data_IF_699702630508
#
_entry.id   IF_699702630508
#
_cell.length_a   1.000
_cell.length_b   1.000
_cell.length_c   1.000
_cell.angle_alpha   90.00
_cell.angle_beta   90.00
_cell.angle_gamma   90.00
#
_symmetry.space_group_name_H-M   'P 1'
#
loop_
_entity.id
_entity.type
_entity.pdbx_description
1 polymer ?
#
# COMPACT_ATOMS: atom_id res chain seq x y z
N UNK A 1 -24.85 38.08 -7.55
CA UNK A 1 -23.36 36.86 -8.22
C UNK A 1 -22.59 37.23 -7.23
N UNK A 2 -21.98 38.76 -6.85
CA UNK A 2 -21.33 39.25 -6.09
C UNK A 2 -21.14 39.00 -4.84
N UNK A 3 -22.03 39.35 -4.25
CA UNK A 3 -22.66 39.43 -3.03
C UNK A 3 -23.25 37.70 -2.32
N UNK A 4 -23.21 36.59 -3.02
CA UNK A 4 -22.97 35.63 -2.98
C UNK A 4 -21.89 34.08 -2.73
N UNK A 5 -21.02 35.13 -3.55
CA UNK A 5 -19.42 34.40 -3.91
C UNK A 5 -18.89 35.23 -2.96
N UNK A 6 -19.06 36.25 -2.34
CA UNK A 6 -18.61 37.35 -0.88
C UNK A 6 -18.57 36.29 0.52
N UNK A 7 -20.03 35.48 0.30
CA UNK A 7 -20.55 34.89 1.44
C UNK A 7 -20.29 33.37 1.84
N UNK A 8 -20.02 33.10 0.01
CA UNK A 8 -19.75 31.79 0.37
C UNK A 8 -17.30 31.64 0.54
N UNK A 9 -17.31 32.53 0.31
CA UNK A 9 -16.04 32.58 0.37
C UNK A 9 -15.66 32.82 2.03
N UNK A 10 -15.99 33.89 2.81
CA UNK A 10 -16.36 34.01 4.29
C UNK A 10 -16.58 32.58 5.03
N UNK A 11 -17.46 32.05 4.80
CA UNK A 11 -17.94 30.52 5.05
C UNK A 11 -16.75 29.60 4.91
N UNK A 12 -16.03 29.66 3.93
CA UNK A 12 -15.07 28.59 3.99
C UNK A 12 -13.61 29.14 4.49
N UNK A 13 -13.44 30.76 4.50
CA UNK A 13 -12.65 31.17 5.38
C UNK A 13 -13.00 30.82 7.11
N UNK A 14 -13.75 30.67 7.21
CA UNK A 14 -14.39 30.47 8.72
C UNK A 14 -14.39 29.09 9.24
N UNK A 15 -14.36 28.45 8.46
CA UNK A 15 -14.36 26.89 8.63
C UNK A 15 -12.67 26.23 8.61
N UNK A 16 -12.26 27.09 7.62
CA UNK A 16 -10.32 26.93 7.47
C UNK A 16 -9.87 27.31 9.53
N UNK A 17 -10.45 28.43 9.44
CA UNK A 17 -9.78 28.69 10.91
C UNK A 17 -10.31 28.14 12.14
N UNK A 18 -11.30 27.28 11.83
CA UNK A 18 -11.96 25.94 12.49
C UNK A 18 -11.14 24.41 12.80
N UNK A 19 -10.74 24.38 11.54
CA UNK A 19 -10.11 23.25 11.42
C UNK A 19 -8.34 23.43 11.69
N UNK A 20 -7.92 25.19 11.35
CA UNK A 20 -6.50 25.10 12.18
C UNK A 20 -6.42 25.20 13.44
N UNK A 21 -7.52 25.77 13.87
CA UNK A 21 -7.50 25.89 15.18
C UNK A 21 -7.88 24.27 15.96
N UNK A 22 -8.42 23.28 15.32
CA UNK A 22 -8.67 21.71 15.78
C UNK A 22 -7.58 21.09 15.50
N UNK A 23 -6.61 21.52 14.36
CA UNK A 23 -4.74 20.98 14.16
C UNK A 23 -4.68 21.22 15.46
N UNK A 24 -4.31 22.86 15.82
CA UNK A 24 -3.21 23.34 16.95
C UNK A 24 -3.52 22.65 18.35
N UNK A 25 -4.90 22.62 18.64
CA UNK A 25 -5.72 21.51 19.81
C UNK A 25 -5.05 20.44 19.92
N UNK A 26 -5.13 19.41 18.76
CA UNK A 26 -4.59 18.01 18.47
C UNK A 26 -3.06 17.71 18.32
N UNK A 27 -2.39 18.66 18.10
CA UNK A 27 -0.68 18.39 17.97
C UNK A 27 -0.33 19.30 19.54
N UNK A 28 -1.12 20.08 20.24
CA UNK A 28 -0.85 20.32 21.57
C UNK A 28 -1.07 19.62 22.41
N UNK A 29 -1.91 18.65 22.77
CA UNK A 29 -2.39 17.61 23.47
C UNK A 29 -1.71 16.21 23.40
N UNK A 30 -1.56 16.33 21.95
CA UNK A 30 -0.38 15.00 21.18
C UNK A 30 1.22 14.92 21.52
N UNK A 31 2.12 15.95 21.72
CA UNK A 31 3.25 16.47 22.13
C UNK A 31 3.86 16.28 23.73
N UNK A 32 2.22 16.81 24.14
CA UNK A 32 2.59 16.26 26.02
C UNK A 32 2.75 15.29 26.30
N UNK A 33 3.95 14.68 27.04
CA UNK A 33 4.64 13.34 27.47
C UNK A 33 3.30 12.98 28.53
N UNK A 34 2.91 11.47 28.35
CA UNK A 34 1.89 11.31 29.49
C UNK A 34 2.40 11.45 30.75
N UNK A 35 1.70 11.74 31.90
CA UNK A 35 2.20 12.14 33.18
C UNK A 35 1.75 10.14 33.50
N UNK A 36 2.87 9.42 33.73
CA UNK A 36 2.87 8.29 34.41
C UNK A 36 1.57 7.32 34.78
N UNK A 37 1.19 6.71 33.99
CA UNK A 37 0.05 5.67 34.48
C UNK A 37 0.02 4.69 34.03
N UNK A 38 1.29 3.89 33.71
CA UNK A 38 0.91 2.59 32.41
C UNK A 38 2.33 2.23 33.04
N UNK A 39 2.30 0.38 33.38
CA UNK A 39 2.47 -0.57 34.23
C UNK A 39 3.91 -1.10 33.42
N UNK A 40 3.99 -1.01 31.97
CA UNK A 40 5.36 -1.28 30.86
C UNK A 40 5.48 -0.58 29.79
N UNK A 41 7.01 0.07 30.26
CA UNK A 41 7.79 1.11 29.11
C UNK A 41 8.15 0.65 28.03
N UNK A 42 7.58 -0.62 27.26
CA UNK A 42 8.15 -0.81 25.78
C UNK A 42 6.19 -0.05 25.40
N UNK A 43 5.20 -0.67 26.16
CA UNK A 43 4.20 -0.16 25.36
C UNK A 43 3.87 1.33 25.31
N UNK A 44 4.59 2.31 26.62
CA UNK A 44 4.74 3.74 26.53
C UNK A 44 5.54 4.35 25.47
N UNK A 45 7.10 3.76 24.99
CA UNK A 45 7.15 4.19 24.40
C UNK A 45 6.55 4.17 22.35
N UNK A 46 6.21 3.32 22.57
CA UNK A 46 5.49 2.74 21.12
C UNK A 46 4.21 3.65 21.16
N UNK A 47 3.13 4.01 22.33
CA UNK A 47 2.08 4.72 22.07
C UNK A 47 2.93 6.30 21.76
N UNK A 48 3.72 6.82 22.36
CA UNK A 48 4.60 8.02 22.48
C UNK A 48 4.83 8.39 20.69
N UNK A 49 5.58 7.50 20.46
CA UNK A 49 6.43 7.27 18.95
C UNK A 49 5.16 7.94 18.32
N UNK A 50 3.99 6.80 18.48
CA UNK A 50 2.36 7.11 17.21
C UNK A 50 1.82 8.23 17.67
N UNK A 51 1.66 8.93 18.80
CA UNK A 51 1.78 10.22 18.80
C UNK A 51 2.41 11.20 18.25
N UNK A 52 3.84 11.08 18.74
CA UNK A 52 5.13 12.26 17.47
C UNK A 52 4.78 12.07 15.56
N UNK A 53 4.47 11.08 15.70
CA UNK A 53 3.98 10.69 14.14
C UNK A 53 2.60 11.36 13.92
N UNK A 54 1.52 11.16 14.58
CA UNK A 54 0.65 11.90 14.24
C UNK A 54 0.43 13.38 14.61
N UNK A 55 1.19 14.35 15.38
CA UNK A 55 1.33 15.45 15.46
C UNK A 55 2.45 16.19 14.34
N UNK A 56 3.67 15.29 13.59
CA UNK A 56 3.86 15.58 12.59
C UNK A 56 3.01 15.43 11.52
N UNK A 57 2.51 14.66 11.07
CA UNK A 57 1.18 14.35 9.88
C UNK A 57 0.43 15.92 10.10
N UNK A 58 -0.48 15.91 11.08
CA UNK A 58 -0.77 17.23 11.86
C UNK A 58 -0.27 18.32 11.29
N UNK A 59 0.90 18.88 11.43
CA UNK A 59 2.26 19.81 11.31
C UNK A 59 2.27 20.36 9.32
N UNK A 60 2.73 18.64 8.64
CA UNK A 60 2.94 19.14 7.80
C UNK A 60 1.55 19.32 6.94
N UNK A 61 0.61 18.88 7.16
CA UNK A 61 -0.83 18.79 6.53
C UNK A 61 -1.39 20.44 7.25
N UNK A 62 -0.53 21.05 7.95
CA UNK A 62 -1.40 22.15 8.67
C UNK A 62 -1.22 23.60 7.62
N UNK A 63 -0.70 23.71 6.48
CA UNK A 63 -0.68 24.50 5.38
C UNK A 63 -1.57 24.33 4.45
N UNK A 64 -2.32 23.00 4.06
CA UNK A 64 -3.09 22.62 2.88
C UNK A 64 -4.07 21.21 3.79
N UNK A 65 -4.90 21.45 4.48
CA UNK A 65 -5.56 20.40 5.36
C UNK A 65 -6.76 20.03 4.62
N UNK A 66 -6.99 20.30 3.69
CA UNK A 66 -8.07 19.89 2.72
C UNK A 66 -7.72 20.48 1.48
N UNK A 67 -8.41 19.80 -0.06
CA UNK A 67 -8.29 20.45 -1.28
C UNK A 67 -9.81 20.19 -1.84
N UNK A 68 -10.64 19.43 -1.22
CA UNK A 68 -11.90 19.07 -1.52
C UNK A 68 -13.06 19.62 -0.44
N UNK A 69 -14.23 19.70 -1.62
CA UNK A 69 -15.11 20.00 -0.77
C UNK A 69 -16.47 19.31 -1.69
N UNK A 70 -17.33 18.16 -1.40
CA UNK A 70 -18.39 17.55 -1.22
C UNK A 70 -19.70 17.82 -0.48
N UNK A 71 -20.99 18.43 -1.38
CA UNK A 71 -22.03 18.32 -0.77
C UNK A 71 -22.79 17.31 -1.32
N UNK A 72 -23.61 15.98 -0.58
CA UNK A 72 -24.77 14.96 -0.92
C UNK A 72 -25.48 15.04 -0.16
N UNK A 73 -26.63 15.13 -1.50
CA UNK A 73 -27.87 15.18 -0.44
C UNK A 73 -28.35 13.47 -0.18
N UNK A 74 -28.80 13.15 0.84
CA UNK A 74 -29.49 12.08 1.03
C UNK A 74 -30.45 11.58 0.27
N UNK A 75 -31.20 10.24 -0.24
CA UNK A 75 -31.97 9.92 -0.61
C UNK A 75 -32.98 9.33 -0.13
N UNK A 76 -32.97 9.35 1.44
CA UNK A 76 -34.39 8.52 2.14
C UNK A 76 -34.58 10.26 2.55
N UNK A 77 -34.10 11.28 2.67
CA UNK A 77 -34.17 12.21 3.30
C UNK A 77 -34.28 13.71 2.68
N UNK A 78 -35.27 13.57 1.91
CA UNK A 78 -35.46 14.71 0.50
C UNK A 78 -35.35 16.52 1.31
N UNK A 79 -36.06 16.14 2.81
CA UNK A 79 -36.09 17.51 3.28
C UNK A 79 -35.06 17.85 4.07
N UNK A 80 -34.11 16.61 4.29
CA UNK A 80 -32.92 17.20 5.44
C UNK A 80 -31.60 18.12 4.59
N UNK A 81 -30.81 19.27 4.86
CA UNK A 81 -29.64 19.71 4.08
C UNK A 81 -29.01 18.67 3.85
N UNK A 82 -28.30 18.84 2.56
CA UNK A 82 -27.13 18.11 2.55
C UNK A 82 -25.94 17.67 2.68
N UNK A 83 -25.50 16.91 3.05
CA UNK A 83 -24.39 17.13 4.09
C UNK A 83 -23.20 17.36 3.22
N UNK A 84 -22.28 17.59 4.17
CA UNK A 84 -21.00 18.62 3.67
C UNK A 84 -20.11 17.88 4.07
N UNK A 85 -19.00 17.02 2.99
CA UNK A 85 -17.76 16.73 3.55
C UNK A 85 -16.67 17.04 2.87
N UNK A 86 -15.48 17.55 3.72
CA UNK A 86 -14.57 18.25 3.81
C UNK A 86 -13.64 17.18 3.39
N UNK A 87 -12.71 16.87 2.09
CA UNK A 87 -11.71 16.05 1.43
C UNK A 87 -10.08 16.22 1.71
N UNK A 88 -9.53 15.52 2.83
CA UNK A 88 -8.03 15.99 2.79
C UNK A 88 -6.89 14.48 2.84
N UNK A 89 -5.64 14.60 2.87
CA UNK A 89 -4.73 13.60 2.99
C UNK A 89 -4.55 12.84 4.37
N UNK A 90 -4.81 14.18 5.59
CA UNK A 90 -4.63 13.74 6.98
C UNK A 90 -6.22 13.68 7.67
N UNK A 91 -6.35 12.92 8.06
CA UNK A 91 -8.21 13.67 8.39
C UNK A 91 -8.17 13.85 9.85
N UNK A 92 -9.20 14.66 9.99
CA UNK A 92 -9.47 15.72 11.02
C UNK A 92 -10.43 14.92 12.01
N UNK A 93 -10.91 14.08 12.88
CA UNK A 93 -12.36 13.86 13.17
C UNK A 93 -13.25 13.95 11.84
N UNK A 94 -14.35 14.42 12.83
CA UNK A 94 -15.61 14.69 11.57
C UNK A 94 -15.27 16.42 10.73
N UNK A 95 -14.33 17.06 10.58
CA UNK A 95 -14.41 18.38 9.97
C UNK A 95 -13.34 17.74 8.51
N UNK A 96 -12.43 16.80 8.25
CA UNK A 96 -11.45 16.54 7.47
C UNK A 96 -12.01 14.86 7.29
N UNK A 97 -12.30 14.63 5.75
CA UNK A 97 -12.33 12.80 5.83
C UNK A 97 -11.00 12.68 5.05
N UNK A 98 -10.33 11.44 5.10
CA UNK A 98 -9.39 10.94 4.53
C UNK A 98 -9.87 10.72 3.17
N UNK A 99 -8.96 11.29 1.94
CA UNK A 99 -9.50 10.82 0.65
C UNK A 99 -9.50 9.33 -0.04
N UNK A 100 -8.92 8.26 0.72
CA UNK A 100 -9.31 7.42 0.71
C UNK A 100 -10.66 6.84 1.59
N UNK A 101 -11.10 7.63 2.32
CA UNK A 101 -12.41 7.72 2.71
C UNK A 101 -13.42 6.77 2.04
N UNK A 102 -14.54 5.78 2.10
CA UNK A 102 -15.37 5.46 1.34
C UNK A 102 -16.24 6.46 0.75
N UNK A 103 -16.54 7.59 1.67
CA UNK A 103 -17.11 8.73 1.31
C UNK A 103 -16.59 9.66 0.05
N UNK A 104 -15.21 9.92 0.24
CA UNK A 104 -14.17 10.61 -0.77
C UNK A 104 -14.55 9.82 -2.28
N UNK A 105 -14.78 8.50 -2.77
CA UNK A 105 -15.33 7.98 -3.31
C UNK A 105 -16.65 9.35 -4.61
N UNK A 106 -16.96 10.34 -3.89
CA UNK A 106 -18.14 10.85 -4.35
C UNK A 106 -17.41 12.20 -4.76
N UNK A 107 -16.16 12.38 -3.99
CA UNK A 107 -15.41 13.71 -4.31
C UNK A 107 -14.63 13.32 -6.31
N UNK A 108 -13.83 11.89 -6.65
CA UNK A 108 -13.05 11.54 -7.36
C UNK A 108 -14.66 11.38 -7.93
N UNK A 109 -15.78 10.64 -8.23
CA UNK A 109 -16.70 10.05 -8.96
C UNK A 109 -17.96 10.72 -8.46
N UNK A 110 -18.77 11.81 -8.36
CA UNK A 110 -19.76 12.78 -8.79
C UNK A 110 -20.73 11.70 -9.19
N UNK A 111 -20.41 11.39 -10.02
CA UNK A 111 -21.20 10.36 -10.65
C UNK A 111 -22.01 9.25 -9.64
N UNK A 112 -21.65 8.82 -9.09
CA UNK A 112 -21.89 7.85 -7.93
C UNK A 112 -23.17 8.08 -7.53
N UNK A 113 -24.33 7.56 -7.07
CA UNK A 113 -25.44 6.83 -6.50
C UNK A 113 -25.50 6.45 -5.08
N UNK A 114 -24.41 7.13 -4.46
CA UNK A 114 -23.83 6.83 -3.26
C UNK A 114 -22.32 6.04 -2.52
N UNK A 115 -22.09 5.64 -1.32
CA UNK A 115 -21.26 5.31 -1.04
C UNK A 115 -21.13 4.28 0.35
N UNK A 116 -20.32 2.89 0.15
CA UNK A 116 -20.00 2.32 1.25
C UNK A 116 -20.18 2.78 2.43
N UNK A 117 -20.60 2.64 3.46
CA UNK A 117 -20.27 3.17 4.97
C UNK A 117 -20.34 1.63 6.09
N UNK A 118 -20.04 1.44 7.08
CA UNK A 118 -19.62 0.77 7.48
C UNK A 118 -20.90 0.08 8.12
N UNK A 119 -22.10 0.94 8.13
CA UNK A 119 -23.71 0.40 8.88
C UNK A 119 -24.37 0.02 7.15
N UNK A 120 -23.50 0.14 6.22
CA UNK A 120 -24.29 -0.16 4.91
C UNK A 120 -24.20 0.63 3.88
N UNK A 121 -24.60 0.83 2.51
CA UNK A 121 -24.50 1.41 1.52
C UNK A 121 -25.82 2.81 1.40
N UNK A 122 -24.70 4.05 1.31
CA UNK A 122 -25.50 5.25 1.69
C UNK A 122 -26.19 5.59 0.50
N UNK A 123 -27.48 6.06 0.22
CA UNK A 123 -27.79 6.09 -1.03
C UNK A 123 -28.00 8.34 -1.42
N UNK A 124 -27.64 8.31 -2.24
CA UNK A 124 -27.55 9.67 -2.51
C UNK A 124 -27.12 10.09 -3.39
N UNK A 125 -27.12 11.57 -4.20
CA UNK A 125 -26.56 12.20 -5.12
C UNK A 125 -25.50 13.54 -4.74
N UNK A 126 -24.73 13.67 -5.43
CA UNK A 126 -23.93 15.07 -5.14
C UNK A 126 -24.31 16.30 -6.15
N UNK A 127 -24.35 17.09 -4.97
CA UNK A 127 -24.96 18.47 -5.26
C UNK A 127 -23.75 19.19 -6.20
N UNK A 128 -22.75 19.79 -5.17
CA UNK A 128 -21.76 20.19 -5.60
C UNK A 128 -20.50 19.95 -5.40
N UNK A 129 -19.34 19.93 -6.18
CA UNK A 129 -18.18 19.43 -5.65
C UNK A 129 -16.78 20.24 -6.48
N UNK A 130 -16.67 21.14 -5.20
CA UNK A 130 -15.88 22.16 -5.19
C UNK A 130 -14.04 21.85 -4.48
N UNK A 131 -13.37 22.43 -5.48
CA UNK A 131 -12.10 22.52 -5.01
C UNK A 131 -11.70 23.48 -4.60
N UNK A 132 -10.66 23.31 -3.51
CA UNK A 132 -10.42 24.35 -2.49
C UNK A 132 -8.90 24.69 -2.65
N UNK A 133 -8.52 25.69 -2.89
CA UNK A 133 -6.63 25.93 -3.06
C UNK A 133 -6.31 26.94 -2.33
N UNK A 134 -5.81 25.85 -1.07
CA UNK A 134 -5.40 26.16 0.41
C UNK A 134 -3.65 26.42 0.61
N UNK A 135 -3.32 27.69 0.76
CA UNK A 135 -1.72 27.57 0.55
C UNK A 135 -1.23 28.17 1.92
N UNK A 136 0.02 28.10 2.93
CA UNK A 136 -0.10 28.72 3.60
C UNK A 136 -0.87 28.67 5.22
N UNK A 137 -2.01 28.19 5.15
CA UNK A 137 -3.03 27.91 5.77
C UNK A 137 -4.15 29.11 5.54
N UNK A 138 -3.83 30.02 4.11
CA UNK A 138 -4.63 30.68 3.70
C UNK A 138 -5.90 29.90 2.54
N UNK A 139 -7.37 30.32 2.24
CA UNK A 139 -8.21 30.21 1.32
C UNK A 139 -7.35 30.59 -0.21
N UNK A 140 -6.77 30.55 -1.01
CA UNK A 140 -6.28 31.32 -1.90
C UNK A 140 -7.24 31.47 -3.13
N UNK A 141 -7.87 30.40 -3.15
CA UNK A 141 -9.52 30.25 -4.77
C UNK A 141 -10.38 28.99 -4.41
N UNK A 142 -11.40 29.47 -4.99
CA UNK A 142 -12.76 28.35 -4.87
C UNK A 142 -13.05 28.35 -6.16
N UNK A 143 -13.06 26.95 -6.78
CA UNK A 143 -13.69 26.59 -7.99
C UNK A 143 -14.77 25.49 -8.22
N UNK A 144 -15.45 25.86 -8.31
CA UNK A 144 -17.10 24.81 -8.33
C UNK A 144 -16.99 23.74 -9.41
N UNK A 145 -17.15 22.65 -9.57
CA UNK A 145 -16.60 21.56 -10.66
C UNK A 145 -17.94 20.97 -11.37
N UNK A 146 -18.73 20.81 -10.17
CA UNK A 146 -19.68 20.09 -10.38
C UNK A 146 -20.75 21.22 -9.82
N UNK A 147 -21.64 21.66 -10.38
CA UNK A 147 -23.21 22.08 -8.82
C UNK A 147 -24.84 21.51 -10.19
N UNK A 148 -25.17 20.75 -9.46
CA UNK A 148 -26.48 20.21 -9.86
C UNK A 148 -27.43 21.73 -9.18
N UNK A 149 -28.22 21.94 -9.95
CA UNK A 149 -28.88 22.72 -9.61
C UNK A 149 -30.62 21.96 -9.90
N UNK A 150 -31.07 22.55 -8.80
CA UNK A 150 -33.01 21.86 -8.34
C UNK A 150 -33.70 21.83 -9.08
N UNK A 151 -33.42 22.56 -10.45
CA UNK A 151 -34.47 22.25 -11.46
C UNK A 151 -33.77 21.85 -13.02
N UNK A 152 -32.66 21.09 -12.77
CA UNK A 152 -32.40 20.57 -14.08
C UNK A 152 -31.79 18.73 -13.83
N UNK A 153 -32.81 17.57 -13.99
CA UNK A 153 -33.12 16.18 -14.00
C UNK A 153 -31.78 15.70 -14.69
N UNK A 154 -30.96 16.64 -15.71
CA UNK A 154 -30.55 16.11 -16.62
C UNK A 154 -28.67 15.98 -16.36
N UNK A 155 -28.07 15.27 -16.12
CA UNK A 155 -26.61 14.68 -15.84
C UNK A 155 -25.82 16.39 -16.19
N UNK A 156 -25.54 16.76 -15.06
CA UNK A 156 -24.74 17.99 -15.95
C UNK A 156 -23.49 17.81 -16.41
N UNK A 157 -22.97 17.97 -17.65
CA UNK A 157 -22.70 17.39 -18.30
C UNK A 157 -20.84 17.63 -17.53
N UNK A 158 -19.99 16.96 -17.31
CA UNK A 158 -18.69 16.54 -16.76
C UNK A 158 -17.84 16.91 -17.75
N UNK A 159 -17.40 18.32 -17.08
CA UNK A 159 -16.10 18.82 -17.82
C UNK A 159 -15.04 18.28 -17.10
N UNK A 160 -14.89 17.16 -17.81
CA UNK A 160 -13.17 16.32 -16.98
C UNK A 160 -12.12 17.07 -17.26
N UNK A 161 -12.00 17.72 -18.75
CA UNK A 161 -11.28 18.08 -19.36
C UNK A 161 -10.50 19.80 -18.52
N UNK A 162 -12.11 20.50 -17.97
CA UNK A 162 -11.30 22.03 -17.49
C UNK A 162 -11.06 22.00 -16.11
N UNK A 163 -11.40 20.45 -15.87
CA UNK A 163 -10.98 20.63 -14.25
C UNK A 163 -9.31 20.00 -14.57
N UNK A 164 -9.28 19.32 -15.19
CA UNK A 164 -7.27 18.79 -15.31
C UNK A 164 -6.70 19.84 -15.65
N UNK A 165 -7.11 20.81 -16.54
CA UNK A 165 -6.94 22.48 -16.99
C UNK A 165 -6.51 23.22 -16.37
N UNK A 166 -7.26 23.10 -15.05
CA UNK A 166 -7.48 24.33 -13.70
C UNK A 166 -6.40 23.61 -12.46
N UNK A 167 -6.94 22.17 -12.39
CA UNK A 167 -6.13 21.82 -11.29
C UNK A 167 -4.68 21.52 -11.55
N UNK A 168 -4.07 21.50 -12.50
CA UNK A 168 -3.19 21.23 -13.55
C UNK A 168 -2.27 22.68 -13.33
N UNK A 169 -3.02 23.99 -13.48
CA UNK A 169 -2.59 25.14 -13.38
C UNK A 169 -2.77 25.66 -12.10
N UNK A 170 -3.48 25.04 -11.26
CA UNK A 170 -3.10 25.10 -9.78
C UNK A 170 -2.18 25.06 -8.97
N UNK A 171 -1.31 23.67 -9.48
CA UNK A 171 -0.37 22.93 -8.66
C UNK A 171 1.10 23.44 -9.59
N UNK A 172 1.45 24.50 -8.75
CA UNK A 172 2.68 25.72 -9.63
C UNK A 172 4.23 24.80 -9.16
N UNK A 173 4.09 23.74 -7.90
CA UNK A 173 4.85 22.78 -7.71
C UNK A 173 5.20 21.36 -8.01
N UNK A 174 4.49 21.33 -8.74
CA UNK A 174 5.49 19.96 -9.84
C UNK A 174 5.68 18.75 -8.67
N UNK A 175 5.18 18.80 -7.07
CA UNK A 175 5.60 18.08 -5.93
C UNK A 175 4.56 16.94 -5.97
N UNK A 176 4.66 15.45 -5.88
CA UNK A 176 3.59 14.64 -6.14
C UNK A 176 2.92 14.42 -4.73
N UNK A 177 2.80 15.50 -4.03
CA UNK A 177 1.70 15.66 -2.80
C UNK A 177 0.62 16.02 -3.32
N UNK A 178 0.70 16.98 -4.24
CA UNK A 178 -0.48 17.94 -4.95
C UNK A 178 -0.77 16.71 -5.77
N UNK A 179 -0.71 15.68 -5.87
CA UNK A 179 -1.25 14.81 -6.97
C UNK A 179 -2.76 13.95 -6.63
N UNK A 180 -2.99 13.96 -5.07
CA UNK A 180 -4.26 13.50 -4.62
C UNK A 180 -5.54 14.13 -5.14
N UNK A 181 -5.31 15.35 -5.18
CA UNK A 181 -6.84 16.32 -5.54
C UNK A 181 -7.06 15.92 -7.22
N UNK A 182 -5.80 15.93 -7.95
CA UNK A 182 -5.62 15.65 -9.33
C UNK A 182 -5.80 14.74 -9.89
N UNK A 183 -6.47 13.17 -8.95
CA UNK A 183 -6.63 11.82 -9.33
C UNK A 183 -7.58 12.05 -9.99
N UNK A 184 -7.67 10.91 -11.32
CA UNK A 184 -8.81 11.40 -12.34
C UNK A 184 -9.85 9.88 -11.88
N UNK A 185 -11.11 9.87 -12.03
CA UNK A 185 -12.15 9.25 -12.08
C UNK A 185 -11.83 7.83 -12.24
N UNK A 186 -11.18 7.45 -13.28
CA UNK A 186 -10.84 6.23 -13.65
C UNK A 186 -9.05 5.87 -12.98
N UNK A 187 -8.88 6.48 -12.45
CA UNK A 187 -7.61 6.06 -11.98
C UNK A 187 -8.03 5.82 -10.54
N UNK A 188 -8.73 6.68 -10.04
CA UNK A 188 -9.58 6.05 -8.54
C UNK A 188 -10.13 4.75 -8.66
N UNK A 189 -11.15 4.32 -9.64
CA UNK A 189 -11.53 2.90 -9.74
C UNK A 189 -10.29 2.06 -9.98
N UNK A 190 -9.43 2.07 -9.80
CA UNK A 190 -8.20 1.49 -10.12
C UNK A 190 -7.50 1.51 -8.51
N UNK A 191 -7.47 2.57 -8.18
CA UNK A 191 -6.99 2.77 -6.63
C UNK A 191 -7.85 2.00 -5.57
N UNK A 192 -8.95 2.22 -5.78
CA UNK A 192 -10.04 1.46 -5.02
C UNK A 192 -10.60 0.29 -5.14
N UNK A 193 -10.18 -0.30 -6.49
CA UNK A 193 -10.58 -2.14 -6.28
C UNK A 193 -9.90 -2.93 -5.53
N UNK A 194 -10.57 -2.99 -4.30
CA UNK A 194 -10.29 -3.90 -3.56
C UNK A 194 -10.64 -5.09 -3.73
N UNK A 195 -11.36 -5.69 -4.74
CA UNK A 195 -12.60 -7.09 -4.74
C UNK A 195 -11.04 -7.74 -5.45
N UNK A 196 -10.18 -7.69 -6.17
CA UNK A 196 -9.76 -8.25 -7.07
C UNK A 196 -8.11 -8.78 -6.20
N UNK A 197 -8.03 -10.07 -6.20
CA UNK A 197 -6.79 -10.65 -5.54
C UNK A 197 -4.93 -10.37 -6.51
N UNK A 198 -5.34 -9.90 -7.50
CA UNK A 198 -4.06 -9.32 -9.03
C UNK A 198 -4.68 -8.40 -9.52
N UNK A 199 -4.36 -7.23 -9.73
CA UNK A 199 -4.68 -6.10 -10.51
C UNK A 199 -3.25 -5.78 -11.86
N UNK A 200 -3.63 -5.58 -12.75
CA UNK A 200 -3.14 -5.02 -13.60
C UNK A 200 -3.20 -3.64 -14.43
N UNK A 201 -2.13 -2.71 -14.45
CA UNK A 201 -2.65 -1.34 -14.69
C UNK A 201 -1.42 -1.46 -15.85
N UNK A 202 -2.39 -1.17 -17.00
CA UNK A 202 -1.30 -0.78 -18.10
C UNK A 202 -2.18 0.39 -18.86
N UNK A 203 -1.05 1.26 -19.42
CA UNK A 203 -1.08 2.13 -19.96
C UNK A 203 0.08 2.87 -20.78
N UNK A 204 -0.10 3.82 -21.73
CA UNK A 204 1.01 4.63 -22.61
C UNK A 204 2.24 5.07 -21.78
N UNK A 205 3.26 5.67 -21.71
CA UNK A 205 4.20 6.19 -21.47
C UNK A 205 3.78 7.32 -20.75
N UNK A 206 3.81 8.28 -20.12
CA UNK A 206 3.55 9.54 -19.12
C UNK A 206 2.19 8.97 -18.73
N UNK A 207 1.05 8.39 -18.46
CA UNK A 207 0.01 8.31 -18.17
C UNK A 207 -0.29 8.26 -16.97
N UNK A 208 0.44 8.00 -16.10
CA UNK A 208 0.61 8.47 -14.54
C UNK A 208 0.37 6.74 -13.73
N UNK A 209 0.73 5.52 -14.80
CA UNK A 209 0.81 4.34 -13.54
C UNK A 209 1.48 4.19 -12.36
N UNK A 210 3.01 4.63 -12.03
CA UNK A 210 3.50 4.64 -11.24
C UNK A 210 2.69 5.94 -9.90
N UNK A 211 2.11 6.49 -10.44
CA UNK A 211 1.46 7.58 -9.52
C UNK A 211 0.13 6.59 -8.98
N UNK A 212 -0.69 6.23 -9.63
CA UNK A 212 -1.48 5.19 -9.29
C UNK A 212 -1.45 3.99 -8.99
N UNK A 213 -0.17 3.34 -8.96
CA UNK A 213 0.35 2.33 -8.15
C UNK A 213 0.77 2.79 -6.61
N UNK A 214 1.12 3.79 -6.67
CA UNK A 214 1.68 4.40 -4.87
C UNK A 214 0.45 5.07 -4.34
N UNK A 215 -0.18 5.56 -5.11
CA UNK A 215 -1.89 5.76 -4.18
C UNK A 215 -2.63 4.83 -3.77
N UNK A 216 -2.76 4.12 -4.46
CA UNK A 216 -3.14 2.15 -4.48
C UNK A 216 -2.78 1.81 -3.27
N UNK A 217 -1.61 1.84 -3.03
CA UNK A 217 -0.84 1.09 -1.98
C UNK A 217 -1.10 2.07 -0.63
N UNK A 218 -0.72 3.56 -0.45
CA UNK A 218 -1.70 4.09 0.57
C UNK A 218 -2.65 3.95 0.51
N UNK A 219 -4.34 3.99 -0.49
CA UNK A 219 -5.20 3.55 -0.49
C UNK A 219 -5.52 2.09 0.80
N UNK A 220 -4.58 1.44 -0.05
CA UNK A 220 -4.78 -0.23 1.14
C UNK A 220 -3.98 -0.34 2.43
N UNK A 221 -3.15 0.60 2.65
CA UNK A 221 -2.28 0.32 3.87
C UNK A 221 -3.34 1.57 4.87
N UNK A 222 -4.01 2.59 4.32
CA UNK A 222 -4.56 3.09 4.71
C UNK A 222 -6.10 2.43 5.85
N UNK A 223 -5.92 3.18 7.18
CA UNK A 223 -6.97 2.67 8.16
C UNK A 223 -8.67 3.24 8.05
N UNK A 224 -8.92 4.55 6.81
CA UNK A 224 -10.39 4.25 6.51
C UNK A 224 -10.54 4.25 5.08
N UNK A 225 -9.75 3.46 4.50
CA UNK A 225 -10.66 2.94 3.49
C UNK A 225 -11.50 2.18 3.89
N UNK A 226 -12.37 1.16 2.78
CA UNK A 226 -13.57 0.40 2.77
C UNK A 226 -12.99 -1.11 3.52
N UNK A 227 -11.88 -1.76 3.57
CA UNK A 227 -10.98 -3.09 3.72
C UNK A 227 -11.28 -3.11 5.33
N UNK A 228 -12.21 -4.64 5.53
CA UNK A 228 -12.08 -5.15 7.07
C UNK A 228 -10.72 -4.82 7.41
N UNK A 229 -10.59 -4.60 8.61
CA UNK A 229 -9.02 -4.44 9.38
C UNK A 229 -8.36 -5.44 9.23
N UNK A 230 -9.04 -6.86 9.22
CA UNK A 230 -8.37 -8.63 9.12
C UNK A 230 -7.68 -8.53 7.88
N UNK A 231 -8.36 -8.24 6.87
CA UNK A 231 -8.03 -7.71 5.22
C UNK A 231 -6.62 -6.71 4.61
N UNK A 232 -6.84 -5.90 5.85
CA UNK A 232 -5.47 -4.46 5.42
C UNK A 232 -4.24 -5.49 5.70
N UNK A 233 -3.10 -4.82 4.62
CA UNK A 233 -1.98 -5.39 4.29
C UNK A 233 -1.21 -4.73 5.66
N UNK A 234 -0.78 -5.70 6.15
CA UNK A 234 0.32 -4.91 7.24
C UNK A 234 1.27 -4.08 6.63
N UNK A 235 1.96 -2.94 6.34
CA UNK A 235 2.96 -1.94 5.93
C UNK A 235 4.07 -2.54 6.06
N UNK A 236 4.67 -3.73 6.94
CA UNK A 236 5.66 -4.24 7.64
C UNK A 236 6.19 -5.53 6.57
N UNK A 237 4.46 -6.14 5.75
CA UNK A 237 4.17 -7.13 4.95
C UNK A 237 4.30 -6.56 3.31
N UNK A 238 4.72 -5.22 3.25
CA UNK A 238 4.54 -5.21 1.79
C UNK A 238 5.93 -4.67 1.05
N UNK A 239 6.11 -5.34 0.41
CA UNK A 239 7.20 -4.86 -0.73
C UNK A 239 7.02 -4.39 -1.97
N UNK A 240 7.79 -3.39 -2.11
CA UNK A 240 7.76 -2.89 -3.23
C UNK A 240 9.19 -2.47 -4.60
N UNK A 241 8.64 -3.68 -5.65
CA UNK A 241 10.24 -3.71 -6.74
C UNK A 241 10.24 -2.64 -7.16
N UNK A 242 10.93 -1.55 -7.47
CA UNK A 242 11.16 -0.66 -8.20
C UNK A 242 12.61 -0.72 -9.38
N UNK A 243 12.42 -0.52 -10.23
CA UNK A 243 13.20 -0.91 -11.51
C UNK A 243 15.06 -0.18 -11.24
N UNK A 244 14.81 1.11 -10.14
CA UNK A 244 16.33 1.37 -9.92
C UNK A 244 16.14 2.00 -8.06
N UNK A 245 17.37 2.03 -8.10
CA UNK A 245 17.57 2.80 -6.38
C UNK A 245 17.09 4.26 -6.63
N UNK A 246 17.56 4.78 -7.79
CA UNK A 246 16.81 6.25 -7.91
C UNK A 246 15.74 6.35 -8.05
N UNK A 247 15.13 5.92 -8.42
CA UNK A 247 13.32 5.49 -8.44
C UNK A 247 13.14 5.11 -6.80
N UNK A 248 13.37 4.50 -6.16
CA UNK A 248 12.94 4.28 -5.08
C UNK A 248 13.57 5.12 -3.74
N UNK A 249 14.02 5.98 -4.09
CA UNK A 249 14.74 6.98 -3.17
C UNK A 249 13.59 7.60 -3.59
N UNK A 250 12.82 8.06 -4.79
CA UNK A 250 11.85 9.05 -4.61
C UNK A 250 10.59 8.56 -4.20
N UNK A 251 10.57 7.18 -4.67
CA UNK A 251 9.18 7.03 -3.90
C UNK A 251 9.23 7.37 -2.40
N UNK A 252 10.79 7.12 -1.71
CA UNK A 252 10.71 6.89 -0.63
C UNK A 252 10.54 8.44 0.30
N UNK A 253 10.50 9.27 -0.63
CA UNK A 253 10.47 10.62 -0.19
C UNK A 253 8.90 10.89 -0.09
N UNK A 254 7.86 10.18 -0.75
CA UNK A 254 6.63 10.45 -1.40
C UNK A 254 5.65 9.31 -0.18
N UNK A 255 5.99 8.34 0.37
CA UNK A 255 5.52 7.00 1.61
C UNK A 255 5.44 8.05 2.79
N UNK A 256 6.29 9.09 3.17
CA UNK A 256 6.49 9.51 4.72
C UNK A 256 5.28 10.46 4.92
N UNK A 257 4.76 11.21 3.37
CA UNK A 257 3.49 12.03 3.24
C UNK A 257 2.03 11.00 2.77
N UNK A 258 2.28 10.15 3.09
CA UNK A 258 1.14 9.21 3.25
C UNK A 258 1.29 7.96 4.72
N UNK A 259 1.58 8.19 5.56
CA UNK A 259 2.05 7.94 6.67
C UNK A 259 2.50 6.60 6.73
N UNK A 260 3.43 6.24 6.08
CA UNK A 260 3.90 4.49 5.98
C UNK A 260 5.06 4.37 5.59
N UNK A 261 6.37 4.37 6.78
CA UNK A 261 7.86 4.14 7.35
C UNK A 261 8.14 2.38 6.56
N UNK A 262 7.21 1.57 6.89
CA UNK A 262 7.60 0.31 7.04
C UNK A 262 7.83 -0.72 5.75
N UNK A 263 7.44 -0.11 4.42
CA UNK A 263 7.48 -0.67 3.74
C UNK A 263 8.81 -1.19 2.86
N UNK A 264 8.57 -2.39 2.57
CA UNK A 264 9.92 -3.08 2.10
C UNK A 264 9.97 -2.66 0.78
N UNK A 265 11.40 -1.41 0.33
CA UNK A 265 11.52 -1.16 -0.98
C UNK A 265 12.96 -1.65 -1.70
N UNK A 266 12.85 -2.32 -2.61
CA UNK A 266 13.96 -3.17 -3.17
C UNK A 266 13.88 -3.01 -4.78
N UNK A 267 15.06 -3.41 -5.52
CA UNK A 267 14.95 -3.66 -6.78
C UNK A 267 15.28 -5.38 -7.02
N UNK A 268 14.69 -6.02 -7.75
CA UNK A 268 14.28 -7.07 -8.12
C UNK A 268 15.98 -8.20 -7.87
N UNK A 269 16.90 -6.92 -8.58
CA UNK A 269 18.78 -7.74 -8.34
C UNK A 269 19.10 -7.31 -6.85
N UNK A 270 18.50 -6.67 -6.57
CA UNK A 270 19.42 -6.08 -4.89
C UNK A 270 18.18 -7.41 -3.91
N UNK A 271 16.89 -7.74 -4.29
CA UNK A 271 16.77 -8.80 -3.05
C UNK A 271 17.36 -9.89 -4.05
N UNK A 272 17.44 -10.26 -5.03
CA UNK A 272 17.79 -11.85 -5.30
C UNK A 272 19.23 -11.77 -4.43
N UNK A 273 19.92 -10.89 -4.03
CA UNK A 273 21.84 -10.47 -3.40
C UNK A 273 21.39 -11.47 -1.88
N UNK A 274 19.85 -10.61 -1.51
CA UNK A 274 19.75 -11.32 0.15
C UNK A 274 19.22 -12.98 0.00
N UNK A 275 18.50 -12.97 -0.97
CA UNK A 275 18.12 -14.31 -0.61
C UNK A 275 19.58 -15.24 -0.88
N UNK A 276 20.14 -15.08 -1.70
CA UNK A 276 21.22 -16.29 -1.60
C UNK A 276 22.54 -15.76 -0.43
N UNK A 277 22.86 -17.09 -0.09
CA UNK A 277 23.83 -17.17 1.09
C UNK A 277 25.24 -17.42 0.77
N UNK A 278 25.00 -17.45 -0.72
CA UNK A 278 26.32 -17.31 -1.45
C UNK A 278 26.81 -15.82 -1.88
N UNK A 279 25.79 -15.05 -1.73
CA UNK A 279 25.91 -13.47 -2.47
C UNK A 279 26.86 -13.71 -4.22
N UNK A 280 26.07 -14.20 -4.87
CA UNK A 280 26.80 -14.43 -6.50
C UNK A 280 26.98 -13.21 -7.26
N UNK A 281 28.25 -13.69 -7.81
CA UNK A 281 28.55 -12.52 -8.41
C UNK A 281 27.32 -12.09 -9.92
N UNK A 282 26.15 -11.24 -9.70
CA UNK A 282 25.09 -11.36 -10.47
C UNK A 282 25.89 -9.99 -11.18
N UNK A 283 25.32 -10.20 -12.90
CA UNK A 283 25.90 -9.29 -14.10
C UNK A 283 24.41 -8.49 -13.58
N UNK A 284 25.15 -6.85 -13.89
CA UNK A 284 24.00 -5.88 -14.00
C UNK A 284 22.80 -6.16 -15.20
N UNK A 285 21.47 -5.89 -15.33
CA UNK A 285 20.70 -5.52 -15.84
C UNK A 285 21.13 -5.15 -17.47
N UNK A 286 21.59 -3.57 -17.03
CA UNK A 286 22.50 -3.30 -18.39
C UNK A 286 23.27 -3.64 -19.22
N UNK A 287 24.30 -4.34 -18.22
CA UNK A 287 25.77 -5.12 -18.94
C UNK A 287 24.79 -6.90 -19.39
N UNK A 288 23.54 -7.55 -19.09
CA UNK A 288 23.28 -8.59 -19.41
C UNK A 288 22.33 -8.06 -21.29
N UNK A 289 21.50 -6.90 -20.88
CA UNK A 289 20.57 -5.94 -22.13
C UNK A 289 22.10 -5.62 -23.38
N UNK A 290 22.94 -5.24 -22.76
CA UNK A 290 24.26 -4.59 -24.15
C UNK A 290 24.40 -5.67 -24.19
N UNK A 291 24.94 -6.62 -24.17
CA UNK A 291 25.93 -8.04 -24.61
C UNK A 291 24.48 -8.75 -25.52
N UNK A 292 23.00 -8.69 -25.02
CA UNK A 292 22.24 -9.56 -25.81
C UNK A 292 21.68 -8.41 -26.84
N UNK A 293 22.06 -7.28 -26.95
CA UNK A 293 21.41 -6.12 -28.27
C UNK A 293 22.87 -6.52 -29.11
N UNK A 294 24.05 -6.38 -28.24
CA UNK A 294 25.45 -7.00 -29.49
C UNK A 294 25.29 -8.17 -30.22
N UNK A 295 25.09 -9.32 -29.08
CA UNK A 295 24.96 -10.62 -30.25
C UNK A 295 23.66 -10.57 -31.18
N UNK A 296 22.79 -10.00 -30.45
CA UNK A 296 21.63 -9.46 -32.09
C UNK A 296 22.47 -9.29 -33.22
N UNK A 297 23.41 -8.21 -33.06
CA UNK A 297 23.91 -7.26 -33.83
C UNK A 297 25.01 -8.25 -34.83
N UNK A 298 25.47 -9.35 -34.03
CA UNK A 298 26.33 -9.57 -34.86
C UNK A 298 26.12 -11.17 -35.31
N UNK A 299 24.51 -11.51 -35.53
CA UNK A 299 23.70 -12.46 -35.78
C UNK A 299 23.80 -14.16 -34.95
N UNK A 300 24.59 -13.60 -33.57
CA UNK A 300 24.56 -14.90 -32.94
C UNK A 300 22.90 -15.21 -32.34
N UNK A 301 22.62 -15.79 -33.02
CA UNK A 301 20.98 -15.91 -32.46
C UNK A 301 20.79 -17.40 -31.69
N UNK A 302 21.64 -18.25 -31.58
CA UNK A 302 22.10 -19.17 -30.65
C UNK A 302 22.13 -18.35 -29.31
N UNK A 303 22.95 -17.47 -28.99
CA UNK A 303 22.76 -16.91 -27.71
C UNK A 303 21.74 -16.19 -27.40
N UNK A 304 21.48 -15.12 -28.06
CA UNK A 304 19.88 -14.76 -27.68
C UNK A 304 19.23 -15.84 -27.14
N UNK A 305 18.51 -16.74 -28.65
CA UNK A 305 18.02 -17.44 -28.03
C UNK A 305 17.95 -18.30 -26.41
N UNK A 306 19.19 -18.67 -26.83
CA UNK A 306 19.56 -19.39 -25.27
C UNK A 306 19.08 -18.77 -24.05
N UNK A 307 19.19 -17.12 -24.05
CA UNK A 307 18.73 -16.36 -22.85
C UNK A 307 17.30 -16.28 -22.56
N UNK A 308 16.85 -15.54 -23.48
CA UNK A 308 15.46 -15.39 -23.86
C UNK A 308 14.50 -16.94 -23.27
N UNK A 309 15.24 -18.18 -23.87
CA UNK A 309 14.60 -19.20 -23.18
C UNK A 309 14.88 -19.35 -22.07
N UNK A 310 15.72 -18.74 -20.91
CA UNK A 310 16.29 -18.86 -19.73
C UNK A 310 15.29 -18.25 -19.09
N UNK A 311 14.97 -16.66 -19.40
CA UNK A 311 13.52 -16.17 -19.03
C UNK A 311 11.92 -16.46 -19.25
N UNK A 312 11.68 -17.55 -20.14
CA UNK A 312 10.51 -17.98 -20.16
C UNK A 312 10.29 -18.74 -19.22
N UNK A 313 8.56 -18.99 -19.17
CA UNK A 313 7.98 -19.85 -18.49
C UNK A 313 8.07 -21.50 -18.50
N UNK A 314 8.86 -21.76 -19.60
CA UNK A 314 8.62 -22.67 -20.02
C UNK A 314 10.71 -23.52 -19.28
N UNK A 315 11.32 -22.74 -19.31
CA UNK A 315 12.64 -23.26 -18.08
C UNK A 315 11.87 -23.04 -16.67
N UNK A 316 11.19 -22.22 -16.72
CA UNK A 316 10.33 -22.18 -14.81
C UNK A 316 9.82 -23.93 -14.61
N UNK A 317 9.29 -24.05 -15.44
CA UNK A 317 8.79 -25.50 -15.39
C UNK A 317 9.64 -26.90 -15.41
N UNK A 318 10.77 -26.44 -16.40
CA UNK A 318 11.68 -27.32 -16.43
C UNK A 318 12.58 -27.62 -15.34
N UNK A 319 12.68 -26.36 -14.56
CA UNK A 319 13.44 -26.12 -13.35
C UNK A 319 12.83 -27.04 -12.41
N UNK A 320 11.39 -26.49 -12.11
CA UNK A 320 10.75 -27.14 -10.99
C UNK A 320 10.64 -28.74 -11.29
N UNK A 321 10.74 -29.03 -12.49
CA UNK A 321 10.41 -30.85 -12.64
C UNK A 321 12.02 -31.31 -12.11
N UNK A 322 12.55 -30.58 -12.69
CA UNK A 322 14.12 -30.93 -12.28
C UNK A 322 14.25 -30.72 -10.33
N UNK A 323 13.73 -30.34 -9.65
CA UNK A 323 13.93 -29.86 -8.47
C UNK A 323 13.28 -31.12 -7.80
N UNK A 324 11.87 -31.11 -8.36
CA UNK A 324 10.99 -32.47 -8.09
C UNK A 324 11.77 -33.38 -7.97
N UNK A 325 12.20 -33.94 -9.15
CA UNK A 325 13.07 -35.32 -9.54
C UNK A 325 14.41 -35.41 -8.29
N UNK A 326 14.93 -34.12 -8.24
CA UNK A 326 16.14 -34.70 -7.62
C UNK A 326 15.33 -34.48 -6.33
N UNK A 327 14.77 -34.09 -5.47
CA UNK A 327 14.23 -34.01 -4.23
C UNK A 327 13.46 -35.89 -3.86
N UNK A 328 12.92 -36.44 -4.85
CA UNK A 328 12.32 -37.76 -5.24
C UNK A 328 13.94 -38.64 -4.22
N UNK A 329 14.60 -38.33 -5.38
CA UNK A 329 16.10 -38.99 -5.56
C UNK A 329 16.87 -39.25 -3.91
N UNK A 330 16.87 -37.45 -3.64
CA UNK A 330 17.46 -37.23 -2.27
C UNK A 330 16.93 -38.42 -1.38
N UNK A 331 15.51 -38.11 -1.31
CA UNK A 331 14.56 -38.80 -0.15
C UNK A 331 14.87 -40.33 -0.32
N UNK A 332 14.26 -40.70 -1.58
CA UNK A 332 14.60 -42.36 -2.01
C UNK A 332 16.16 -42.62 -1.36
N UNK A 333 17.44 -42.15 -1.23
CA UNK A 333 18.38 -42.54 -0.94
C UNK A 333 18.73 -42.29 0.38
N UNK A 334 17.74 -41.68 1.29
CA UNK A 334 18.22 -41.71 3.09
C UNK A 334 17.50 -42.96 3.59
N UNK A 335 18.21 -43.67 3.62
CA UNK A 335 18.45 -44.77 4.65
C UNK A 335 18.06 -44.72 6.29
N UNK A 336 19.45 -43.87 6.60
CA UNK A 336 19.51 -43.24 7.91
C UNK A 336 20.30 -41.76 7.32
N UNK A 337 19.74 -40.84 8.11
CA UNK A 337 20.58 -39.66 8.48
C UNK A 337 20.54 -39.74 9.59
N UNK A 338 21.43 -38.48 10.46
CA UNK A 338 21.89 -38.28 11.61
C UNK A 338 22.34 -36.81 11.55
N UNK A 339 21.23 -36.35 12.28
CA UNK A 339 21.22 -34.79 12.49
C UNK A 339 21.46 -34.23 13.82
N UNK A 340 22.04 -33.56 14.32
CA UNK A 340 22.32 -32.95 15.87
C UNK A 340 20.95 -31.95 15.54
N UNK A 341 20.62 -31.61 16.08
CA UNK A 341 19.13 -30.46 16.46
C UNK A 341 19.91 -29.30 17.45
N UNK A 342 18.99 -27.93 17.25
CA UNK A 342 19.57 -27.05 18.38
C UNK A 342 19.84 -27.55 19.60
N UNK A 343 19.35 -28.39 20.25
CA UNK A 343 19.47 -28.73 21.75
C UNK A 343 20.22 -29.16 21.81
N UNK A 344 21.30 -29.72 20.72
CA UNK A 344 22.36 -30.35 21.04
C UNK A 344 21.90 -32.28 20.76
N UNK A 345 20.87 -32.43 20.64
CA UNK A 345 20.74 -34.21 21.04
C UNK A 345 20.61 -34.11 19.14
N UNK A 346 21.28 -35.95 19.32
CA UNK A 346 21.26 -35.86 18.05
C UNK A 346 20.05 -37.09 17.64
N UNK A 347 19.70 -37.02 16.40
CA UNK A 347 18.15 -37.62 16.09
C UNK A 347 18.41 -38.22 15.03
N UNK A 348 18.05 -39.27 14.61
CA UNK A 348 18.48 -40.34 13.54
C UNK A 348 17.20 -39.88 12.70
N UNK A 349 17.29 -39.62 11.41
CA UNK A 349 16.01 -39.48 10.65
C UNK A 349 16.28 -40.36 9.86
N UNK A 350 14.82 -41.38 10.12
CA UNK A 350 14.57 -42.53 9.58
C UNK A 350 13.53 -42.31 8.19
N UNK A 351 13.55 -43.28 7.19
CA UNK A 351 12.89 -43.39 6.02
C UNK A 351 11.22 -42.77 6.61
N UNK A 352 10.93 -42.92 7.16
CA UNK A 352 9.71 -42.61 8.26
C UNK A 352 9.51 -41.25 8.05
N UNK A 353 10.29 -40.78 8.74
CA UNK A 353 10.11 -38.81 8.78
C UNK A 353 11.29 -38.38 7.55
N UNK A 354 11.92 -38.66 7.14
CA UNK A 354 11.85 -38.24 5.48
C UNK A 354 10.79 -38.18 4.72
N UNK A 355 10.12 -38.86 4.74
CA UNK A 355 8.27 -39.44 3.94
C UNK A 355 7.49 -37.46 4.84
N UNK A 356 7.93 -37.77 5.82
CA UNK A 356 6.62 -36.66 6.78
C UNK A 356 7.49 -35.19 5.88
N UNK A 357 8.68 -34.93 6.10
CA UNK A 357 9.23 -33.36 5.20
C UNK A 357 8.66 -33.74 3.89
N UNK A 358 8.73 -34.82 3.19
CA UNK A 358 8.78 -34.89 1.89
C UNK A 358 6.70 -34.63 1.82
N UNK A 359 5.60 -34.82 2.41
CA UNK A 359 4.53 -34.20 2.62
C UNK A 359 4.52 -32.86 2.54
N UNK A 360 5.44 -32.40 3.90
CA UNK A 360 5.32 -30.80 4.39
C UNK A 360 5.47 -29.49 3.12
N UNK A 361 6.58 -30.46 2.63
CA UNK A 361 7.33 -29.72 1.26
C UNK A 361 6.65 -29.60 0.20
N UNK A 362 5.20 -30.33 -0.16
CA UNK A 362 4.45 -30.03 -1.03
C UNK A 362 3.13 -29.58 -1.16
N UNK A 363 2.93 -28.96 0.23
CA UNK A 363 1.85 -27.85 0.73
C UNK A 363 2.30 -26.46 1.50
N UNK A 364 3.80 -26.85 1.40
CA UNK A 364 4.75 -25.44 2.18
C UNK A 364 5.80 -25.11 1.30
N UNK A 365 6.27 -23.94 0.95
CA UNK A 365 7.63 -23.36 0.34
C UNK A 365 8.25 -24.37 1.09
N UNK A 366 9.48 -24.78 0.60
CA UNK A 366 10.58 -24.99 0.66
C UNK A 366 11.37 -24.58 2.19
N UNK A 367 11.58 -23.76 2.25
CA UNK A 367 12.31 -22.95 3.84
C UNK A 367 11.46 -22.96 4.80
N UNK A 368 10.06 -22.55 4.71
CA UNK A 368 8.76 -23.21 5.22
C UNK A 368 8.91 -24.54 5.83
N UNK A 369 8.75 -25.65 5.18
CA UNK A 369 8.12 -26.85 5.02
C UNK A 369 9.83 -27.50 5.82
N UNK A 370 10.95 -26.65 6.05
CA UNK A 370 12.01 -27.19 6.60
C UNK A 370 11.89 -26.60 8.00
N UNK A 371 11.67 -25.24 8.37
CA UNK A 371 11.43 -24.43 9.39
C UNK A 371 10.49 -25.47 10.50
N UNK A 372 9.27 -26.12 9.78
CA UNK A 372 7.77 -26.48 9.99
C UNK A 372 8.56 -28.30 10.68
N UNK A 373 9.36 -28.79 10.14
CA UNK A 373 9.74 -30.21 10.03
C UNK A 373 10.98 -29.89 11.19
N UNK A 374 11.84 -28.83 11.59
CA UNK A 374 12.90 -28.93 12.30
C UNK A 374 11.73 -28.74 13.76
N UNK A 375 10.85 -27.40 13.74
CA UNK A 375 10.23 -27.30 15.13
C UNK A 375 9.69 -28.51 15.12
N UNK A 376 8.96 -29.15 14.15
CA UNK A 376 7.94 -30.49 14.50
C UNK A 376 8.89 -31.72 15.56
N UNK A 377 10.15 -31.80 14.81
CA UNK A 377 11.50 -33.14 15.33
C UNK A 377 11.88 -32.55 16.60
N UNK A 378 12.05 -31.24 16.86
CA UNK A 378 12.70 -30.75 18.03
C UNK A 378 11.38 -30.97 19.36
N UNK A 379 10.19 -30.44 18.66
CA UNK A 379 9.12 -30.47 19.82
C UNK A 379 8.98 -32.69 20.16
N UNK A 380 9.00 -33.03 19.46
CA UNK A 380 8.94 -35.16 19.52
C UNK A 380 9.82 -34.97 20.28
N UNK A 381 11.21 -34.82 20.28
CA UNK A 381 12.78 -35.09 20.83
C UNK A 381 12.22 -34.56 22.35
N UNK A 382 11.69 -33.21 22.50
CA UNK A 382 11.24 -32.75 23.75
C UNK A 382 10.37 -33.73 24.23
N UNK A 383 9.85 -34.49 23.89
CA UNK A 383 8.40 -35.34 24.61
C UNK A 383 8.85 -36.26 24.49
N UNK A 384 9.87 -36.87 23.77
CA UNK A 384 10.26 -38.24 24.17
C UNK A 384 11.06 -38.46 25.24
N UNK A 385 11.30 -38.37 26.56
CA UNK A 385 12.19 -38.41 27.08
C UNK A 385 13.02 -39.62 27.86
N UNK A 386 14.21 -39.38 26.74
CA UNK A 386 15.65 -40.26 27.11
C UNK A 386 15.65 -41.48 27.50
N UNK A 387 15.88 -42.44 26.44
CA UNK A 387 15.90 -44.07 26.78
C UNK A 387 18.00 -43.86 26.01
N UNK A 388 18.62 -43.55 26.78
CA UNK A 388 20.11 -44.41 26.45
C UNK A 388 20.43 -43.91 28.54
N UNK A 389 20.16 -45.51 28.67
CA UNK A 389 20.48 -45.64 30.05
C UNK A 389 22.30 -45.91 29.48
N UNK A 390 23.23 -45.20 30.18
CA UNK A 390 24.32 -45.42 30.34
C UNK A 390 24.87 -46.94 30.53
N UNK A 391 24.95 -47.92 30.08
CA UNK A 391 25.83 -49.18 30.58
C UNK A 391 26.87 -49.28 31.16
N UNK A 392 28.00 -48.62 32.20
CA UNK A 392 28.93 -48.96 32.33
C UNK A 392 29.04 -50.43 32.59
N UNK A 393 29.77 -51.02 31.84
CA UNK A 393 30.69 -52.40 31.91
C UNK A 393 31.71 -52.53 31.07
#
# INVERSE_FOLDING_TARGET
MEETMGRELAHERGYLDKVLTAIDSEIREKVVYPTSTAVDLRTEDAIYRQRLERAAELRNSRPSPYFGRVDFRLQENEEEAASVHYIGKVPLSELVRSWTAPVAALYYRPELTGYQAPKGYIWGQVELKRLLEIADAQLVKITDLVKLLPTETKRGAFAGDSFLTEALSASSSGELEEAVQTIQPEQYEQIAAVEKPVLIIQGSAGSGKSLVALHRLAYLLSPFNSLPPSERPHAGRVIMFGPSRAFLKYVASLLPSLGHTDIVQTTIHHWMLTVFSSKPRIASVDRIFSDLMRNRAKGSLEVYEAEAFKGSLQMAAILESYVKERKREILAGIDQLVMTISSGQVIKITKEIARRYARLSLVHPLNRARELFINQIEREAMLSPSRVRKNSS
#
